data_IF_705315536839
#
_entry.id   IF_705315536839
#
_cell.length_a   1.000
_cell.length_b   1.000
_cell.length_c   1.000
_cell.angle_alpha   90.00
_cell.angle_beta   90.00
_cell.angle_gamma   90.00
#
_symmetry.space_group_name_H-M   'P 1'
#
loop_
_entity.id
_entity.type
_entity.pdbx_description
1 polymer ?
#
# COMPACT_ATOMS: atom_id res chain seq x y z
N UNK A 1 -24.23 -64.14 18.22
CA UNK A 1 -23.98 -62.81 19.09
C UNK A 1 -23.93 -61.63 18.46
N UNK A 2 -23.61 -60.54 17.25
CA UNK A 2 -24.32 -59.41 17.24
C UNK A 2 -25.99 -59.65 17.31
N UNK A 3 -26.69 -60.52 17.09
CA UNK A 3 -28.14 -60.92 16.72
C UNK A 3 -28.26 -60.68 18.76
N UNK A 4 -27.68 -61.49 19.24
CA UNK A 4 -28.27 -61.63 20.46
C UNK A 4 -28.09 -60.32 21.75
N UNK A 5 -27.21 -59.26 21.21
CA UNK A 5 -26.79 -57.62 21.58
C UNK A 5 -28.15 -56.83 21.25
N UNK A 6 -28.33 -57.24 19.88
CA UNK A 6 -29.40 -56.21 19.51
C UNK A 6 -31.03 -56.47 19.82
N UNK A 7 -31.18 -58.17 20.60
CA UNK A 7 -32.24 -58.08 20.79
C UNK A 7 -32.27 -57.99 22.58
N UNK A 8 -31.50 -57.80 22.88
CA UNK A 8 -31.27 -57.50 24.03
C UNK A 8 -31.32 -56.19 25.17
N UNK A 9 -30.79 -55.12 23.59
CA UNK A 9 -30.99 -53.68 23.73
C UNK A 9 -32.30 -52.97 24.36
N UNK A 10 -33.29 -53.64 23.83
CA UNK A 10 -34.50 -53.03 24.35
C UNK A 10 -34.57 -53.73 26.18
N UNK A 11 -34.05 -54.13 26.73
CA UNK A 11 -34.12 -55.11 27.89
C UNK A 11 -32.92 -53.92 28.60
N UNK A 12 -32.02 -53.20 27.74
CA UNK A 12 -30.68 -52.66 28.62
C UNK A 12 -30.80 -51.64 28.64
N UNK A 13 -31.55 -50.54 27.57
CA UNK A 13 -32.01 -49.30 27.62
C UNK A 13 -32.95 -49.04 29.21
N UNK A 14 -33.67 -49.84 29.53
CA UNK A 14 -34.74 -49.59 30.70
C UNK A 14 -34.03 -49.18 31.58
N UNK A 15 -32.71 -49.61 32.25
CA UNK A 15 -32.02 -49.99 32.92
C UNK A 15 -30.80 -48.77 33.48
N UNK A 16 -29.76 -48.99 31.91
CA UNK A 16 -29.19 -47.83 32.26
C UNK A 16 -29.02 -46.75 31.47
N UNK A 17 -29.87 -46.43 30.45
CA UNK A 17 -30.09 -45.39 29.37
C UNK A 17 -29.58 -45.13 28.20
N UNK A 18 -29.48 -44.57 27.13
CA UNK A 18 -29.04 -44.41 25.81
C UNK A 18 -27.73 -44.67 25.46
N UNK A 19 -27.38 -43.65 26.60
CA UNK A 19 -25.71 -42.98 26.84
C UNK A 19 -25.29 -43.99 27.30
N UNK A 20 -25.69 -44.89 27.98
CA UNK A 20 -24.41 -46.21 28.57
C UNK A 20 -24.28 -47.26 27.81
N UNK A 21 -25.74 -47.74 26.79
CA UNK A 21 -25.79 -48.28 25.71
C UNK A 21 -25.09 -48.30 24.37
N UNK A 22 -24.70 -46.61 24.38
CA UNK A 22 -23.52 -46.30 23.23
C UNK A 22 -22.48 -46.24 23.16
N UNK A 23 -22.12 -46.02 24.54
CA UNK A 23 -20.61 -46.46 25.19
C UNK A 23 -20.50 -48.06 25.53
N UNK A 24 -21.50 -48.90 25.71
CA UNK A 24 -21.06 -50.09 25.38
C UNK A 24 -20.83 -50.70 23.98
N UNK A 25 -21.45 -50.30 23.58
CA UNK A 25 -21.71 -50.98 21.71
C UNK A 25 -20.44 -50.47 21.08
N UNK A 26 -19.78 -49.32 21.63
CA UNK A 26 -18.74 -48.22 21.39
C UNK A 26 -17.50 -49.50 21.82
N UNK A 27 -17.48 -49.76 23.08
CA UNK A 27 -16.47 -50.40 23.77
C UNK A 27 -16.49 -51.84 23.17
N UNK A 28 -17.39 -52.22 22.73
CA UNK A 28 -17.61 -54.07 22.39
C UNK A 28 -17.50 -53.99 21.14
N UNK A 29 -17.36 -52.93 20.24
CA UNK A 29 -16.90 -52.95 18.93
C UNK A 29 -15.73 -52.84 18.53
N UNK A 30 -15.11 -51.76 19.54
CA UNK A 30 -13.69 -51.01 18.92
C UNK A 30 -12.51 -51.46 19.86
N UNK A 31 -13.11 -52.41 21.35
CA UNK A 31 -11.67 -52.83 21.85
C UNK A 31 -12.11 -54.15 21.90
N UNK A 32 -13.10 -55.18 22.18
CA UNK A 32 -13.19 -56.51 22.40
C UNK A 32 -13.75 -57.15 21.34
N UNK A 33 -14.29 -56.65 19.92
CA UNK A 33 -14.04 -57.22 18.72
C UNK A 33 -12.62 -57.74 18.58
N UNK A 34 -12.24 -56.56 18.07
CA UNK A 34 -10.60 -56.79 17.75
C UNK A 34 -9.73 -57.33 18.56
N UNK A 35 -9.82 -57.34 19.75
CA UNK A 35 -9.35 -58.08 20.99
C UNK A 35 -9.38 -59.65 20.44
N UNK A 36 -10.48 -60.35 20.58
CA UNK A 36 -11.07 -61.50 20.18
C UNK A 36 -11.08 -62.41 18.82
N UNK A 37 -10.55 -61.40 17.88
CA UNK A 37 -11.16 -61.83 16.28
C UNK A 37 -9.75 -61.71 15.68
N UNK A 38 -8.85 -60.82 16.11
CA UNK A 38 -7.73 -60.87 15.54
C UNK A 38 -7.48 -59.69 14.58
N UNK A 39 -8.22 -59.34 13.40
CA UNK A 39 -8.72 -59.06 12.45
C UNK A 39 -8.52 -57.31 12.60
N UNK A 40 -7.66 -56.57 12.66
CA UNK A 40 -7.09 -55.64 11.72
C UNK A 40 -5.54 -55.03 11.62
N UNK A 41 -4.71 -55.16 10.90
CA UNK A 41 -3.23 -54.37 10.72
C UNK A 41 -3.28 -53.20 10.52
N UNK A 42 -3.28 -51.79 11.14
CA UNK A 42 -4.03 -50.64 10.26
C UNK A 42 -2.97 -50.63 9.54
N UNK A 43 -3.66 -50.09 8.59
CA UNK A 43 -2.39 -49.38 7.21
C UNK A 43 -2.17 -48.00 7.09
N UNK A 44 -0.69 -47.63 7.25
CA UNK A 44 -0.29 -46.27 7.14
C UNK A 44 -1.19 -45.84 6.13
N UNK A 45 -1.13 -44.60 6.26
CA UNK A 45 -1.57 -43.86 5.09
C UNK A 45 -0.70 -42.42 5.05
N UNK A 46 0.29 -42.54 4.07
CA UNK A 46 0.99 -41.43 3.99
C UNK A 46 0.16 -40.85 2.32
N UNK A 47 0.20 -39.48 2.60
CA UNK A 47 -0.42 -38.92 1.57
C UNK A 47 0.58 -37.90 0.75
N UNK A 48 0.85 -37.89 -0.25
CA UNK A 48 2.01 -37.64 -0.70
C UNK A 48 1.47 -36.68 -2.11
N UNK A 49 1.26 -35.47 -1.41
CA UNK A 49 1.16 -33.99 -2.65
C UNK A 49 2.53 -33.75 -3.00
N UNK A 50 2.76 -33.58 -3.94
CA UNK A 50 4.12 -32.83 -4.27
C UNK A 50 4.22 -31.33 -3.67
N UNK A 51 4.85 -31.44 -3.00
CA UNK A 51 5.34 -30.21 -1.89
C UNK A 51 4.15 -29.79 -0.96
N UNK A 52 3.92 -30.12 -0.01
CA UNK A 52 4.27 -29.96 1.11
C UNK A 52 3.66 -28.87 1.73
N UNK A 53 2.60 -29.39 3.25
CA UNK A 53 2.64 -29.91 3.98
C UNK A 53 1.15 -30.81 4.26
N UNK A 54 1.11 -31.70 4.54
CA UNK A 54 0.10 -32.74 4.54
C UNK A 54 -0.20 -32.95 6.04
N UNK A 55 -1.32 -32.02 7.03
CA UNK A 55 -2.12 -32.11 7.99
C UNK A 55 -2.52 -33.27 8.36
N UNK A 56 -1.93 -34.36 9.58
CA UNK A 56 -2.77 -35.51 9.57
C UNK A 56 -4.67 -35.81 9.34
N UNK A 57 -5.14 -37.00 9.10
CA UNK A 57 -6.58 -36.97 8.92
C UNK A 57 -7.02 -37.17 10.53
N UNK A 58 -6.77 -37.15 11.78
CA UNK A 58 -7.10 -37.24 13.06
C UNK A 58 -7.98 -35.71 13.28
N UNK A 59 -7.81 -34.27 12.73
CA UNK A 59 -8.70 -33.24 13.22
C UNK A 59 -10.19 -33.83 12.63
N UNK A 60 -10.27 -34.09 11.50
CA UNK A 60 -11.80 -34.46 11.03
C UNK A 60 -12.43 -36.06 11.58
N UNK A 61 -11.98 -36.88 11.60
CA UNK A 61 -12.68 -37.84 12.64
C UNK A 61 -12.52 -37.18 13.89
N UNK A 62 -11.93 -36.61 14.65
CA UNK A 62 -12.13 -35.79 16.05
C UNK A 62 -13.63 -35.01 15.96
N UNK A 63 -14.36 -34.28 14.61
CA UNK A 63 -15.16 -33.39 14.43
C UNK A 63 -15.95 -34.40 14.04
N UNK A 64 -15.76 -35.80 13.68
CA UNK A 64 -16.99 -36.46 12.73
C UNK A 64 -17.85 -37.06 14.17
N UNK A 65 -16.83 -37.63 15.26
CA UNK A 65 -17.23 -37.49 16.38
C UNK A 65 -17.67 -36.52 17.64
N UNK A 66 -17.54 -35.40 17.69
CA UNK A 66 -17.36 -34.39 18.17
C UNK A 66 -18.66 -33.13 17.94
N UNK A 67 -19.24 -33.24 16.69
CA UNK A 67 -20.14 -32.94 15.95
C UNK A 67 -21.70 -33.01 16.59
N UNK A 68 -21.92 -34.44 17.05
CA UNK A 68 -23.33 -35.04 17.51
C UNK A 68 -23.45 -34.64 18.87
N UNK A 69 -21.82 -34.57 19.69
CA UNK A 69 -22.19 -34.43 21.34
C UNK A 69 -22.16 -32.37 20.96
N UNK A 70 -21.72 -31.70 20.29
CA UNK A 70 -21.55 -30.21 20.12
C UNK A 70 -23.13 -29.87 19.80
N UNK A 71 -23.98 -31.14 18.93
CA UNK A 71 -24.94 -30.29 18.29
C UNK A 71 -26.32 -30.84 19.42
N UNK A 72 -25.79 -31.84 20.76
CA UNK A 72 -26.60 -31.57 21.31
C UNK A 72 -26.67 -30.78 22.48
N UNK A 73 -25.06 -30.59 23.03
CA UNK A 73 -25.07 -28.73 23.81
C UNK A 73 -25.44 -27.89 23.42
N UNK A 74 -25.93 -27.28 22.28
CA UNK A 74 -25.89 -26.25 21.41
C UNK A 74 -27.46 -26.60 21.34
N UNK A 75 -28.87 -27.48 21.44
CA UNK A 75 -29.51 -27.74 20.94
C UNK A 75 -30.67 -26.86 21.86
N UNK A 76 -30.17 -25.84 22.75
CA UNK A 76 -31.13 -24.68 22.98
C UNK A 76 -31.27 -23.16 21.97
N UNK A 77 -30.44 -23.52 21.31
CA UNK A 77 -30.31 -22.08 20.54
C UNK A 77 -30.29 -22.57 18.79
N UNK A 78 -31.77 -21.85 18.34
CA UNK A 78 -31.86 -22.88 17.32
C UNK A 78 -31.12 -22.02 16.01
N UNK A 79 -30.73 -21.25 15.75
CA UNK A 79 -29.71 -20.57 14.91
C UNK A 79 -28.26 -21.10 14.98
N UNK A 80 -27.96 -21.51 15.78
CA UNK A 80 -26.48 -22.35 16.12
C UNK A 80 -26.43 -23.61 15.52
N UNK A 81 -27.51 -24.20 15.84
CA UNK A 81 -28.13 -25.65 15.47
C UNK A 81 -27.90 -25.78 13.72
N UNK A 82 -28.86 -24.81 13.32
CA UNK A 82 -28.63 -24.66 11.45
C UNK A 82 -27.31 -24.10 10.74
N UNK A 83 -26.94 -23.52 11.65
CA UNK A 83 -25.30 -23.14 11.10
C UNK A 83 -24.48 -24.40 11.19
N UNK A 84 -24.58 -24.50 12.72
CA UNK A 84 -23.45 -25.76 13.13
C UNK A 84 -24.01 -26.92 11.66
N UNK A 85 -24.83 -27.65 11.77
CA UNK A 85 -25.88 -28.33 10.66
C UNK A 85 -25.38 -27.82 9.29
N UNK A 86 -25.51 -26.74 8.74
CA UNK A 86 -24.91 -26.83 7.47
C UNK A 86 -23.68 -26.43 7.04
N UNK A 87 -22.79 -26.20 8.30
CA UNK A 87 -21.64 -26.68 8.24
C UNK A 87 -20.87 -28.02 8.10
N UNK A 88 -21.83 -29.17 8.89
CA UNK A 88 -21.39 -30.16 9.25
C UNK A 88 -21.49 -30.94 7.66
N UNK A 89 -23.08 -30.56 7.28
CA UNK A 89 -23.54 -31.33 6.00
C UNK A 89 -22.56 -30.96 4.58
N UNK A 90 -22.25 -29.46 4.69
CA UNK A 90 -21.99 -29.31 3.67
C UNK A 90 -20.60 -28.84 3.34
N UNK A 91 -19.71 -29.21 4.78
CA UNK A 91 -18.17 -28.99 4.08
C UNK A 91 -17.72 -30.24 4.96
N UNK A 92 -18.06 -30.75 5.96
CA UNK A 92 -17.26 -31.65 6.65
C UNK A 92 -17.68 -33.34 6.59
N UNK A 93 -18.75 -33.41 6.14
CA UNK A 93 -18.88 -34.90 5.31
C UNK A 93 -18.48 -34.73 4.20
N UNK A 94 -18.82 -33.53 2.92
CA UNK A 94 -18.55 -34.51 1.81
C UNK A 94 -16.72 -34.17 2.11
N UNK A 95 -15.94 -33.39 2.48
CA UNK A 95 -14.98 -33.65 2.77
C UNK A 95 -14.21 -35.22 3.69
N UNK A 96 -14.43 -35.55 4.85
CA UNK A 96 -14.49 -36.17 5.64
C UNK A 96 -14.69 -38.04 4.27
N UNK A 97 -16.16 -38.02 3.46
CA UNK A 97 -16.01 -39.37 2.47
C UNK A 97 -15.49 -38.68 1.17
N UNK A 98 -14.57 -37.72 0.90
CA UNK A 98 -14.13 -37.37 -0.41
C UNK A 98 -13.48 -38.21 -0.95
N UNK A 99 -12.68 -39.47 -0.07
CA UNK A 99 -11.68 -40.20 -0.54
C UNK A 99 -12.40 -41.92 -0.86
N UNK A 100 -13.77 -42.04 -0.82
CA UNK A 100 -14.73 -43.16 -0.77
C UNK A 100 -15.99 -43.55 -2.16
N UNK A 101 -16.17 -41.41 -2.22
CA UNK A 101 -17.43 -41.93 -3.30
C UNK A 101 -16.72 -41.07 -5.09
N UNK A 102 -16.81 -42.33 -5.92
CA UNK A 102 -17.03 -41.36 -7.69
C UNK A 102 -17.54 -40.15 -7.28
N UNK A 103 -16.50 -39.35 -8.32
CA UNK A 103 -16.71 -37.20 -8.53
C UNK A 103 -18.42 -37.36 -9.18
N UNK A 104 -19.08 -36.22 -8.55
CA UNK A 104 -20.11 -35.67 -9.53
C UNK A 104 -21.58 -35.66 -9.28
N UNK A 105 -21.87 -35.46 -8.44
CA UNK A 105 -23.73 -34.30 -7.92
C UNK A 105 -23.68 -33.78 -6.55
N UNK A 106 -23.81 -32.99 -6.57
CA UNK A 106 -24.39 -32.75 -5.10
C UNK A 106 -25.74 -33.01 -5.25
N UNK A 107 -26.57 -33.74 -5.23
CA UNK A 107 -27.82 -34.22 -5.18
C UNK A 107 -27.83 -35.71 -4.21
N UNK A 108 -26.77 -36.33 -3.73
CA UNK A 108 -26.29 -37.46 -3.36
C UNK A 108 -27.48 -37.44 -1.86
N UNK A 109 -27.64 -36.30 -1.32
CA UNK A 109 -28.16 -36.84 -0.22
C UNK A 109 -29.65 -36.64 0.00
N UNK A 110 -30.15 -35.92 -1.05
CA UNK A 110 -31.82 -35.77 -1.47
C UNK A 110 -32.48 -36.82 -1.98
N UNK A 111 -31.47 -37.83 -2.95
CA UNK A 111 -31.63 -38.94 -3.76
C UNK A 111 -31.46 -40.45 -2.49
N UNK A 112 -30.54 -40.44 -1.60
CA UNK A 112 -30.09 -41.45 -0.49
C UNK A 112 -31.40 -41.02 -0.05
N UNK A 113 -31.98 -39.86 1.12
CA UNK A 113 -32.90 -39.89 1.61
C UNK A 113 -34.47 -40.09 0.90
N UNK A 114 -35.14 -39.55 -0.09
CA UNK A 114 -35.69 -40.30 -0.99
C UNK A 114 -35.76 -41.73 -1.17
N UNK A 115 -34.26 -42.51 -1.44
CA UNK A 115 -34.90 -43.72 -1.58
C UNK A 115 -34.42 -44.48 -0.26
N UNK A 116 -34.22 -43.76 1.00
CA UNK A 116 -34.68 -44.54 2.28
C UNK A 116 -36.45 -44.40 2.53
N UNK A 117 -36.97 -43.37 2.24
CA UNK A 117 -38.59 -43.07 2.54
C UNK A 117 -39.32 -44.42 1.52
N UNK A 118 -38.76 -44.26 0.26
CA UNK A 118 -39.48 -45.27 -0.63
C UNK A 118 -39.63 -46.52 -0.36
N UNK A 119 -38.11 -47.25 0.51
CA UNK A 119 -38.03 -48.54 0.89
C UNK A 119 -39.47 -48.67 1.85
N UNK A 120 -40.60 -48.01 2.23
CA UNK A 120 -41.33 -48.67 3.36
C UNK A 120 -42.82 -48.31 2.98
N UNK A 121 -42.98 -48.15 1.97
CA UNK A 121 -44.34 -48.05 1.77
C UNK A 121 -45.11 -48.37 0.11
N UNK A 122 -45.11 -49.56 -0.20
CA UNK A 122 -45.49 -50.36 -1.57
C UNK A 122 -47.24 -49.47 -2.06
N UNK A 123 -47.36 -48.09 -1.59
CA UNK A 123 -49.13 -47.74 -1.65
C UNK A 123 -49.47 -46.73 -2.11
N UNK A 124 -48.57 -45.75 -2.65
CA UNK A 124 -48.71 -44.64 -3.49
C UNK A 124 -48.15 -44.15 -4.26
N UNK A 125 -48.22 -44.95 -5.27
CA UNK A 125 -47.36 -44.75 -6.62
C UNK A 125 -47.58 -43.80 -7.52
N UNK A 126 -49.19 -43.01 -7.88
CA UNK A 126 -49.42 -41.56 -8.06
C UNK A 126 -49.23 -40.01 -6.98
N UNK A 127 -49.36 -40.36 -6.00
CA UNK A 127 -49.34 -39.28 -5.07
C UNK A 127 -47.52 -39.00 -5.00
N UNK A 128 -46.92 -39.77 -4.70
CA UNK A 128 -45.12 -39.59 -4.35
C UNK A 128 -44.86 -39.59 -5.47
N UNK A 129 -44.81 -39.07 -7.08
CA UNK A 129 -43.86 -38.70 -8.32
C UNK A 129 -44.39 -37.72 -8.24
N UNK A 130 -45.81 -37.39 -8.08
CA UNK A 130 -46.37 -35.76 -8.03
C UNK A 130 -45.63 -35.38 -6.74
N UNK A 131 -44.93 -35.61 -5.97
CA UNK A 131 -44.36 -35.30 -4.27
C UNK A 131 -43.14 -34.83 -4.56
N UNK A 132 -42.43 -35.99 -5.27
CA UNK A 132 -41.02 -35.90 -5.18
C UNK A 132 -40.60 -34.95 -6.71
N UNK A 133 -41.50 -34.89 -7.39
CA UNK A 133 -41.38 -34.18 -8.63
C UNK A 133 -41.35 -32.31 -8.44
N UNK A 134 -42.42 -32.24 -7.17
CA UNK A 134 -42.51 -30.93 -6.45
C UNK A 134 -41.72 -30.30 -5.48
N UNK A 135 -41.00 -31.52 -4.94
CA UNK A 135 -40.13 -30.97 -3.96
C UNK A 135 -38.31 -31.08 -4.82
N UNK A 136 -38.28 -32.10 -5.61
CA UNK A 136 -37.07 -31.82 -6.73
C UNK A 136 -37.11 -30.07 -7.60
N UNK A 137 -38.31 -29.61 -7.65
CA UNK A 137 -38.51 -28.52 -8.59
C UNK A 137 -38.51 -27.43 -7.52
N UNK A 138 -38.95 -27.33 -6.11
CA UNK A 138 -38.93 -26.87 -5.03
C UNK A 138 -37.26 -26.44 -4.75
N UNK A 139 -36.78 -28.05 -4.82
CA UNK A 139 -34.92 -27.68 -4.43
C UNK A 139 -34.70 -26.82 -5.51
N UNK A 140 -34.44 -27.67 -6.75
CA UNK A 140 -33.69 -27.07 -7.81
C UNK A 140 -34.25 -25.45 -7.76
N UNK A 141 -35.29 -24.72 -7.75
CA UNK A 141 -35.86 -23.05 -7.24
C UNK A 141 -34.79 -22.89 -6.56
N UNK A 142 -34.80 -23.45 -5.58
CA UNK A 142 -34.61 -22.73 -3.66
C UNK A 142 -33.17 -22.89 -4.40
N UNK A 143 -32.54 -23.76 -5.08
CA UNK A 143 -30.93 -23.32 -5.05
C UNK A 143 -30.56 -22.49 -6.13
N UNK A 144 -31.70 -22.20 -7.46
CA UNK A 144 -31.45 -21.41 -8.64
C UNK A 144 -31.64 -19.83 -7.99
N UNK A 145 -32.61 -19.53 -7.04
CA UNK A 145 -32.73 -18.41 -6.71
C UNK A 145 -31.53 -17.69 -5.32
N UNK A 146 -31.02 -19.07 -4.58
CA UNK A 146 -30.05 -18.34 -3.71
C UNK A 146 -28.76 -18.13 -4.90
N UNK A 147 -28.54 -19.19 -5.38
CA UNK A 147 -27.44 -18.51 -6.54
C UNK A 147 -27.30 -17.22 -7.21
N UNK A 148 -28.68 -16.67 -7.21
CA UNK A 148 -29.16 -15.31 -8.33
C UNK A 148 -29.35 -14.31 -7.39
N UNK A 149 -29.90 -14.55 -5.68
CA UNK A 149 -29.85 -13.65 -4.50
C UNK A 149 -28.50 -13.63 -4.18
N UNK A 150 -27.46 -14.10 -3.99
CA UNK A 150 -26.24 -13.96 -3.61
C UNK A 150 -25.69 -13.73 -5.13
N UNK A 151 -25.77 -13.64 -6.18
CA UNK A 151 -24.99 -13.25 -7.83
C UNK A 151 -25.32 -11.28 -6.95
N UNK A 152 -26.71 -11.32 -7.15
CA UNK A 152 -27.02 -9.86 -6.87
C UNK A 152 -26.61 -9.20 -5.51
N UNK A 153 -26.67 -9.74 -4.59
CA UNK A 153 -26.07 -9.64 -2.93
C UNK A 153 -24.08 -9.25 -3.46
N UNK A 154 -23.55 -9.95 -3.92
CA UNK A 154 -22.09 -9.69 -4.37
C UNK A 154 -22.14 -8.48 -5.18
N UNK A 155 -23.00 -8.50 -6.32
CA UNK A 155 -22.91 -7.28 -7.10
C UNK A 155 -22.68 -5.98 -6.18
N UNK A 156 -24.22 -6.32 -5.52
CA UNK A 156 -24.51 -5.27 -4.40
C UNK A 156 -23.09 -4.53 -3.93
N UNK A 157 -22.59 -5.59 -3.30
CA UNK A 157 -21.37 -4.89 -2.45
C UNK A 157 -19.76 -4.52 -3.10
N UNK A 158 -19.69 -5.41 -4.13
CA UNK A 158 -18.60 -5.05 -5.01
C UNK A 158 -18.94 -4.24 -6.33
N UNK A 159 -19.89 -3.72 -6.67
CA UNK A 159 -19.88 -2.15 -7.45
C UNK A 159 -19.62 -1.06 -6.89
N UNK A 160 -20.16 -0.79 -5.56
CA UNK A 160 -19.65 0.30 -4.90
C UNK A 160 -17.96 0.41 -4.16
N UNK A 161 -17.41 -1.01 -4.44
CA UNK A 161 -16.16 -1.05 -4.34
C UNK A 161 -15.16 -1.03 -5.71
N UNK A 162 -15.31 -1.45 -6.45
CA UNK A 162 -15.25 -1.16 -7.44
C UNK A 162 -15.16 -0.03 -7.98
N UNK A 163 -16.21 0.93 -8.10
CA UNK A 163 -16.84 2.30 -8.14
C UNK A 163 -15.72 3.14 -7.97
N UNK A 164 -15.51 3.17 -6.32
CA UNK A 164 -14.53 3.71 -5.05
C UNK A 164 -13.35 3.62 -5.82
N UNK A 165 -12.71 2.37 -6.09
CA UNK A 165 -11.34 1.67 -6.37
C UNK A 165 -11.03 2.39 -8.06
N UNK A 166 -11.72 2.09 -8.82
CA UNK A 166 -11.88 2.29 -10.31
C UNK A 166 -11.77 3.70 -10.75
N UNK A 167 -12.80 4.29 -9.88
CA UNK A 167 -13.39 5.67 -10.54
C UNK A 167 -12.73 6.98 -9.10
N UNK A 168 -12.85 7.06 -7.64
CA UNK A 168 -13.08 7.72 -6.73
C UNK A 168 -11.28 8.30 -6.60
N UNK A 169 -10.30 6.68 -6.16
CA UNK A 169 -9.26 6.72 -5.75
C UNK A 169 -8.19 7.39 -6.74
N UNK A 170 -8.23 7.04 -8.49
CA UNK A 170 -7.84 7.48 -9.04
C UNK A 170 -7.65 9.29 -9.45
N UNK A 171 -9.25 9.65 -9.28
CA UNK A 171 -9.45 11.14 -9.14
C UNK A 171 -8.69 11.33 -8.41
N UNK A 172 -8.79 11.06 -7.13
CA UNK A 172 -8.47 11.74 -5.98
C UNK A 172 -7.21 11.76 -6.26
N UNK A 173 -5.89 10.62 -6.44
CA UNK A 173 -4.80 10.43 -6.63
C UNK A 173 -4.43 11.76 -8.18
N UNK A 174 -5.00 11.72 -8.89
CA UNK A 174 -4.75 12.88 -9.79
C UNK A 174 -5.13 14.17 -9.20
N UNK A 175 -5.67 14.54 -8.94
CA UNK A 175 -6.28 15.80 -7.57
C UNK A 175 -5.09 16.03 -6.84
N UNK A 176 -4.55 15.01 -6.10
CA UNK A 176 -3.27 14.92 -5.02
C UNK A 176 -1.95 15.57 -5.96
N UNK A 177 -2.14 14.69 -7.31
CA UNK A 177 -0.85 14.93 -7.80
C UNK A 177 -0.92 16.60 -8.62
N UNK A 178 -1.86 17.20 -9.12
CA UNK A 178 -2.52 18.46 -9.38
C UNK A 178 -1.66 19.30 -8.44
N UNK A 179 -2.03 19.14 -6.92
CA UNK A 179 -1.64 20.41 -6.22
C UNK A 179 -0.29 20.38 -5.18
N UNK A 180 0.83 20.90 -5.93
CA UNK A 180 2.32 21.03 -5.48
C UNK A 180 1.60 21.01 -4.02
N UNK A 181 1.31 22.12 -4.10
CA UNK A 181 1.24 22.63 -2.10
C UNK A 181 0.74 21.36 -1.20
N UNK A 182 -0.26 21.44 -1.73
CA UNK A 182 -1.21 20.18 -0.75
C UNK A 182 0.13 19.02 -0.49
N UNK A 183 0.47 18.47 -1.92
CA UNK A 183 1.88 17.34 -1.72
C UNK A 183 2.80 17.68 -0.69
N UNK A 184 3.36 18.63 -0.63
CA UNK A 184 4.33 19.41 0.00
C UNK A 184 4.41 19.35 1.13
N UNK A 185 3.05 19.75 1.60
CA UNK A 185 2.83 20.54 3.14
C UNK A 185 2.06 18.76 3.82
N UNK A 186 1.27 17.90 3.47
CA UNK A 186 0.88 17.01 3.52
C UNK A 186 2.16 15.67 3.81
N UNK A 187 2.81 15.58 3.04
CA UNK A 187 4.38 15.28 3.20
C UNK A 187 5.41 15.45 4.71
N UNK A 188 5.02 16.77 4.57
CA UNK A 188 6.23 17.03 5.89
C UNK A 188 5.09 17.19 6.88
N UNK A 189 3.88 17.20 7.08
CA UNK A 189 3.08 16.84 8.23
C UNK A 189 2.87 15.21 8.78
N UNK A 190 3.05 14.58 7.69
CA UNK A 190 3.20 12.99 7.92
C UNK A 190 4.88 12.90 8.33
N UNK A 191 5.46 13.11 8.02
CA UNK A 191 6.86 13.40 8.30
C UNK A 191 7.16 13.75 10.04
N UNK A 192 6.62 14.80 9.90
CA UNK A 192 7.15 15.37 11.53
C UNK A 192 6.58 14.74 12.48
N UNK A 193 5.14 14.01 12.17
CA UNK A 193 4.53 12.95 13.00
C UNK A 193 5.05 11.90 13.27
N UNK A 194 5.84 11.47 12.26
CA UNK A 194 6.58 9.83 12.63
C UNK A 194 7.81 10.39 13.57
N UNK A 195 8.69 10.89 13.63
CA UNK A 195 9.86 11.99 14.13
C UNK A 195 9.04 12.06 15.29
N UNK A 196 7.92 12.74 15.87
CA UNK A 196 7.52 13.06 16.69
C UNK A 196 7.34 11.61 17.57
N UNK A 197 6.95 10.55 16.69
CA UNK A 197 6.66 9.26 17.62
C UNK A 197 7.67 8.68 18.12
N UNK A 198 8.60 8.96 17.57
CA UNK A 198 9.90 8.00 17.88
C UNK A 198 11.19 9.23 18.59
N UNK A 199 10.71 10.20 18.64
CA UNK A 199 11.88 11.23 20.11
C UNK A 199 11.36 11.69 21.09
N UNK A 200 9.74 12.24 20.41
CA UNK A 200 9.30 12.62 21.28
C UNK A 200 7.39 11.97 21.53
N UNK A 201 7.05 10.97 22.22
CA UNK A 201 6.07 10.47 22.17
C UNK A 201 4.77 10.85 23.30
N UNK A 202 5.53 11.18 24.36
CA UNK A 202 4.35 12.14 24.95
C UNK A 202 4.37 13.85 24.63
N UNK A 203 4.91 14.34 23.76
CA UNK A 203 4.52 15.64 23.31
C UNK A 203 3.55 15.31 22.31
N UNK A 204 2.08 16.09 22.60
CA UNK A 204 0.78 16.43 21.98
C UNK A 204 0.96 17.26 20.73
N UNK A 205 0.63 17.90 19.36
CA UNK A 205 0.80 18.33 18.49
C UNK A 205 1.97 19.61 17.97
N UNK A 206 3.16 19.01 18.45
CA UNK A 206 4.41 19.51 18.27
C UNK A 206 4.82 19.63 16.63
N UNK A 207 4.60 18.42 16.28
CA UNK A 207 4.80 18.73 14.68
C UNK A 207 4.11 19.92 13.69
N UNK A 208 2.49 19.95 14.64
CA UNK A 208 1.51 21.20 14.01
C UNK A 208 2.47 22.64 14.02
N UNK A 209 2.67 22.45 15.19
CA UNK A 209 3.20 23.90 15.99
C UNK A 209 4.87 23.81 15.26
N UNK A 210 6.00 23.22 15.16
CA UNK A 210 7.04 23.47 14.10
C UNK A 210 7.02 23.68 12.80
N UNK A 211 5.83 22.75 12.28
CA UNK A 211 5.39 23.18 10.71
C UNK A 211 4.98 24.06 10.36
N UNK A 212 4.38 25.01 11.08
CA UNK A 212 4.04 26.08 11.36
C UNK A 212 4.56 26.96 11.36
N UNK A 213 5.39 26.89 12.29
CA UNK A 213 6.63 27.86 13.19
C UNK A 213 7.77 28.04 11.59
N UNK A 214 8.21 27.04 10.71
CA UNK A 214 9.17 26.81 9.83
C UNK A 214 8.42 27.62 8.30
N UNK A 215 6.92 27.47 8.28
CA UNK A 215 6.20 27.98 7.37
C UNK A 215 6.42 29.63 7.34
N UNK A 216 6.21 29.68 8.86
CA UNK A 216 6.14 31.46 8.80
C UNK A 216 7.79 31.88 8.74
N UNK A 217 8.54 31.39 9.09
CA UNK A 217 10.15 31.46 9.16
C UNK A 217 10.46 31.79 7.52
N UNK A 218 10.24 30.47 6.32
CA UNK A 218 10.13 30.72 5.48
C UNK A 218 9.34 31.73 4.81
N UNK A 219 8.74 32.17 4.85
CA UNK A 219 7.48 33.48 4.30
C UNK A 219 8.25 34.22 4.89
N UNK A 220 8.95 34.83 5.73
CA UNK A 220 9.65 36.17 6.26
C UNK A 220 10.97 36.07 5.72
N UNK A 221 11.65 35.05 5.39
CA UNK A 221 12.70 35.05 4.62
C UNK A 221 12.37 35.48 3.45
N UNK A 222 11.42 35.19 2.61
CA UNK A 222 10.99 35.15 0.95
C UNK A 222 10.67 36.82 0.96
N UNK A 223 9.89 37.22 1.84
CA UNK A 223 9.39 38.26 2.08
C UNK A 223 10.43 39.89 2.05
N UNK A 224 11.36 39.09 2.83
CA UNK A 224 12.50 40.15 3.14
C UNK A 224 13.63 40.30 1.85
N UNK A 225 13.91 39.32 1.23
CA UNK A 225 14.83 38.80 0.42
C UNK A 225 14.23 39.31 -0.90
N UNK A 226 12.90 39.18 -1.48
CA UNK A 226 12.61 39.26 -2.49
C UNK A 226 12.78 40.97 -2.99
N UNK A 227 13.60 41.30 -3.84
CA UNK A 227 14.25 42.38 -4.23
C UNK A 227 13.36 42.96 -5.96
N UNK A 228 12.17 42.88 -5.81
CA UNK A 228 11.25 43.27 -6.67
C UNK A 228 11.38 44.92 -7.06
N UNK A 229 11.71 45.96 -6.23
CA UNK A 229 11.93 47.20 -6.13
C UNK A 229 12.47 47.81 -7.28
N UNK A 230 14.15 46.90 -7.49
CA UNK A 230 14.35 48.24 -8.57
C UNK A 230 14.12 48.23 -10.13
N UNK A 231 13.28 47.25 -10.19
CA UNK A 231 12.74 47.46 -11.64
C UNK A 231 11.20 48.39 -11.77
N UNK A 232 10.54 48.22 -10.53
CA UNK A 232 9.40 49.18 -10.43
C UNK A 232 9.53 50.49 -10.34
N UNK A 233 10.97 50.87 -9.78
CA UNK A 233 11.28 52.64 -9.83
C UNK A 233 11.25 53.17 -11.24
N UNK A 234 11.58 52.61 -11.92
CA UNK A 234 11.65 52.90 -13.68
C UNK A 234 11.24 54.27 -14.32
N UNK A 235 10.02 53.37 -13.89
CA UNK A 235 8.72 54.05 -14.34
C UNK A 235 7.57 55.04 -13.69
N UNK A 236 7.58 55.23 -12.84
CA UNK A 236 6.88 55.94 -12.27
C UNK A 236 6.74 57.47 -11.87
N UNK A 237 5.90 58.29 -11.97
CA UNK A 237 5.68 59.61 -11.49
C UNK A 237 6.07 59.91 -9.73
N UNK A 238 6.02 61.20 -9.41
CA UNK A 238 6.52 61.07 -7.88
C UNK A 238 5.43 60.80 -6.78
N UNK A 239 4.40 61.56 -7.19
CA UNK A 239 3.10 61.27 -6.55
C UNK A 239 2.38 59.62 -6.33
N UNK A 240 2.55 58.95 -7.02
CA UNK A 240 2.38 57.58 -7.06
C UNK A 240 3.41 57.00 -6.93
N UNK A 241 4.48 57.34 -6.96
CA UNK A 241 5.70 56.80 -6.07
C UNK A 241 5.35 56.74 -4.51
N UNK A 242 4.99 58.21 -4.33
CA UNK A 242 4.42 58.29 -2.87
C UNK A 242 3.50 57.56 -2.17
N UNK A 243 2.18 57.18 -2.89
CA UNK A 243 1.05 56.47 -2.60
C UNK A 243 1.36 55.09 -2.35
N UNK A 244 2.08 54.88 -3.78
CA UNK A 244 2.52 53.25 -3.93
C UNK A 244 3.62 52.79 -2.90
N UNK A 245 4.66 53.90 -2.61
CA UNK A 245 5.14 53.31 -1.32
C UNK A 245 5.04 53.62 -0.13
N UNK A 246 3.68 54.39 0.05
CA UNK A 246 3.28 54.55 1.53
C UNK A 246 2.05 53.04 1.91
N UNK A 247 1.09 52.78 1.09
CA UNK A 247 0.51 51.51 0.73
C UNK A 247 1.11 50.04 0.98
N UNK A 248 2.15 50.18 0.13
CA UNK A 248 2.99 48.56 0.43
C UNK A 248 3.60 49.13 1.77
N UNK A 249 4.41 50.31 2.11
CA UNK A 249 5.18 49.96 3.77
C UNK A 249 3.98 49.26 4.36
N UNK A 250 2.65 50.18 4.57
CA UNK A 250 1.93 49.52 5.26
C UNK A 250 1.42 48.19 5.29
N UNK A 251 1.29 47.44 4.25
CA UNK A 251 1.49 46.16 3.88
C UNK A 251 2.29 45.57 4.17
N UNK A 252 3.68 45.90 4.25
CA UNK A 252 4.66 45.61 4.54
C UNK A 252 4.73 45.05 6.38
N UNK A 253 4.81 46.31 6.66
CA UNK A 253 4.44 46.18 8.16
C UNK A 253 3.43 45.59 8.88
N UNK A 254 2.46 45.59 7.92
CA UNK A 254 1.42 44.83 8.45
C UNK A 254 1.93 43.34 8.12
N UNK A 255 2.45 42.79 7.03
CA UNK A 255 2.92 41.57 7.73
C UNK A 255 4.11 40.97 8.44
N UNK A 256 4.86 42.05 8.70
CA UNK A 256 5.64 41.81 9.81
C UNK A 256 5.10 41.90 11.20
N UNK A 257 4.27 42.80 11.64
CA UNK A 257 3.41 42.63 12.64
C UNK A 257 2.77 41.63 13.01
N UNK A 258 1.99 41.18 12.01
CA UNK A 258 1.40 39.40 12.27
C UNK A 258 2.40 38.47 12.34
N UNK A 259 3.43 38.87 11.13
CA UNK A 259 4.94 37.53 11.89
C UNK A 259 5.29 37.69 13.11
N UNK A 260 5.27 38.93 13.70
CA UNK A 260 5.81 39.01 14.71
C UNK A 260 4.82 38.65 15.73
N UNK A 261 3.59 38.85 15.77
CA UNK A 261 2.22 38.22 16.77
C UNK A 261 3.04 36.94 16.33
N UNK A 262 2.70 36.04 15.63
CA UNK A 262 2.51 34.47 15.48
C UNK A 262 3.79 34.08 15.94
N UNK A 263 5.13 34.30 15.90
CA UNK A 263 6.19 34.17 16.47
C UNK A 263 6.23 34.24 17.83
N UNK A 264 5.52 35.52 18.45
CA UNK A 264 5.40 35.39 20.16
C UNK A 264 4.42 34.81 20.80
N UNK A 265 3.31 34.56 20.16
CA UNK A 265 2.13 33.15 19.98
C UNK A 265 2.94 32.03 20.27
N UNK A 266 4.03 31.89 19.43
CA UNK A 266 4.64 30.55 19.23
C UNK A 266 5.36 30.60 20.49
N UNK A 267 6.49 31.64 20.93
CA UNK A 267 7.05 31.36 21.98
C UNK A 267 6.80 31.50 23.09
N UNK A 268 5.58 31.69 23.23
CA UNK A 268 4.72 32.12 24.61
C UNK A 268 3.73 30.31 24.80
N UNK A 269 3.65 29.84 23.57
CA UNK A 269 3.30 27.98 23.10
C UNK A 269 4.23 26.99 23.79
N UNK A 270 5.57 27.28 23.17
CA UNK A 270 6.88 26.43 23.61
C UNK A 270 7.28 26.23 24.54
N UNK A 271 7.07 27.43 25.08
CA UNK A 271 7.55 27.75 27.23
C UNK A 271 7.24 26.61 27.89
N UNK A 272 6.36 25.77 27.39
CA UNK A 272 5.73 24.18 27.86
C UNK A 272 6.07 23.01 27.21
N UNK A 273 6.82 22.99 25.96
CA UNK A 273 7.15 22.13 24.80
C UNK A 273 8.49 22.21 24.97
N UNK A 274 8.94 21.02 26.49
CA UNK A 274 10.46 20.59 25.90
C UNK A 274 10.43 19.63 24.86
N UNK A 275 11.17 20.01 23.40
CA UNK A 275 11.34 18.76 22.58
C UNK A 275 12.55 18.65 22.63
N UNK A 276 13.10 17.53 22.33
CA UNK A 276 14.58 17.49 22.30
C UNK A 276 15.19 18.12 20.88
N UNK A 277 16.44 18.35 21.09
CA UNK A 277 17.26 19.22 20.05
C UNK A 277 17.58 18.48 18.62
N UNK A 278 17.60 17.12 18.37
CA UNK A 278 17.18 16.21 17.54
C UNK A 278 16.08 16.24 16.45
N UNK A 279 14.60 16.40 17.52
CA UNK A 279 13.52 16.49 16.61
C UNK A 279 14.01 18.07 16.18
N UNK A 280 14.02 18.77 16.22
CA UNK A 280 14.09 19.97 15.93
C UNK A 280 15.00 20.40 14.53
N UNK A 281 16.21 19.68 14.60
CA UNK A 281 17.02 19.81 13.64
C UNK A 281 16.80 18.48 12.76
N UNK A 282 16.38 17.49 12.77
CA UNK A 282 15.92 16.49 11.38
C UNK A 282 14.49 16.84 10.78
N UNK A 283 13.80 17.82 11.51
CA UNK A 283 12.27 18.09 11.11
C UNK A 283 13.23 19.35 10.18
N UNK A 284 13.73 20.48 10.77
CA UNK A 284 14.25 22.20 9.97
C UNK A 284 14.66 21.53 8.78
N UNK A 285 15.52 20.60 8.89
CA UNK A 285 16.35 19.90 7.67
C UNK A 285 15.25 19.33 6.72
N UNK A 286 14.74 18.60 7.14
CA UNK A 286 13.54 18.19 6.02
C UNK A 286 12.64 18.89 5.55
N UNK A 287 12.27 20.41 6.73
CA UNK A 287 11.52 20.90 5.79
C UNK A 287 12.25 22.05 5.16
N UNK A 288 13.47 22.57 4.98
CA UNK A 288 14.15 23.19 4.15
C UNK A 288 14.35 22.09 2.81
N UNK A 289 14.80 21.06 2.67
CA UNK A 289 14.80 19.99 2.06
C UNK A 289 13.38 19.95 0.59
N UNK A 290 12.53 19.91 1.04
CA UNK A 290 11.15 19.61 1.01
C UNK A 290 10.49 20.60 0.35
N UNK A 291 10.62 21.90 1.43
CA UNK A 291 10.23 22.72 0.71
C UNK A 291 10.10 24.09 -0.53
N UNK A 292 11.63 23.50 -1.19
CA UNK A 292 12.09 24.49 -2.15
C UNK A 292 11.70 23.84 -3.49
N UNK A 293 11.17 24.62 -4.19
CA UNK A 293 10.72 24.35 -5.84
C UNK A 293 12.28 24.33 -6.31
N UNK A 294 13.13 23.81 -6.59
CA UNK A 294 14.36 23.05 -6.65
C UNK A 294 14.62 23.50 -8.24
N UNK A 295 13.60 23.60 -9.03
CA UNK A 295 13.90 24.23 -10.61
C UNK A 295 13.87 25.77 -10.52
N UNK A 296 15.19 25.66 -11.26
CA UNK A 296 15.27 27.58 -11.54
C UNK A 296 15.99 28.21 -10.38
N UNK A 297 16.32 27.34 -9.19
CA UNK A 297 17.00 28.55 -8.16
C UNK A 297 18.63 28.82 -8.07
N UNK A 298 19.06 29.55 -8.94
CA UNK A 298 20.35 29.85 -9.17
C UNK A 298 21.09 29.85 -8.28
N UNK A 299 20.98 30.51 -7.11
CA UNK A 299 21.63 30.67 -5.93
C UNK A 299 22.24 29.16 -5.42
N UNK A 300 21.28 28.54 -5.47
CA UNK A 300 21.87 26.50 -4.78
C UNK A 300 23.01 25.85 -6.25
N UNK A 301 22.27 26.09 -7.27
CA UNK A 301 23.12 25.82 -8.46
C UNK A 301 24.60 26.74 -8.65
N UNK A 302 24.40 27.83 -8.31
CA UNK A 302 25.48 28.81 -8.17
C UNK A 302 27.00 27.91 -6.69
N UNK A 303 26.18 27.67 -5.80
CA UNK A 303 26.68 27.25 -4.85
C UNK A 303 27.50 25.86 -5.05
N UNK A 304 26.61 25.25 -5.33
CA UNK A 304 26.96 23.56 -5.97
C UNK A 304 28.17 24.25 -7.01
N UNK A 305 28.05 24.76 -7.74
CA UNK A 305 28.94 24.92 -9.13
C UNK A 305 30.41 25.13 -8.50
N UNK A 306 30.45 26.49 -7.26
CA UNK A 306 31.24 26.72 -6.78
C UNK A 306 32.02 25.39 -5.94
N UNK A 307 31.46 24.36 -5.94
CA UNK A 307 32.14 23.53 -5.13
C UNK A 307 32.57 22.47 -6.29
N UNK A 308 32.91 22.32 -7.48
CA UNK A 308 33.27 22.11 -8.60
C UNK A 308 33.12 20.23 -8.69
N UNK A 309 32.55 19.72 -8.54
CA UNK A 309 32.09 18.69 -7.80
C UNK A 309 32.41 17.45 -10.03
N UNK A 310 33.90 17.13 -10.36
CA UNK A 310 33.84 16.18 -11.24
C UNK A 310 32.91 15.33 -11.83
N UNK A 311 32.20 14.50 -11.01
CA UNK A 311 31.22 13.81 -10.82
C UNK A 311 29.84 14.27 -11.66
N UNK A 312 29.77 15.97 -11.63
CA UNK A 312 28.37 16.24 -12.11
C UNK A 312 28.38 16.64 -13.24
N UNK A 313 29.44 16.87 -13.79
CA UNK A 313 29.63 17.23 -15.62
C UNK A 313 28.75 18.60 -15.49
N UNK A 314 29.32 19.35 -14.95
CA UNK A 314 28.30 20.65 -14.95
C UNK A 314 26.54 20.82 -14.81
N UNK A 315 25.91 19.67 -15.17
CA UNK A 315 24.93 19.34 -15.16
C UNK A 315 23.80 19.55 -13.92
N UNK A 316 24.31 20.34 -12.60
CA UNK A 316 24.04 20.40 -11.58
C UNK A 316 22.56 20.82 -11.64
N UNK A 317 21.87 21.63 -12.19
CA UNK A 317 20.35 21.75 -12.63
C UNK A 317 19.65 20.59 -13.05
N UNK A 318 20.20 19.90 -12.88
CA UNK A 318 19.04 18.69 -13.26
C UNK A 318 19.20 17.43 -11.69
N UNK A 319 20.52 17.30 -11.67
CA UNK A 319 20.74 16.58 -10.44
C UNK A 319 20.84 16.97 -9.07
N UNK A 320 20.80 18.07 -8.90
CA UNK A 320 20.40 18.70 -7.62
C UNK A 320 18.37 18.53 -6.79
N UNK A 321 17.95 18.81 -8.05
CA UNK A 321 16.71 18.56 -7.83
C UNK A 321 16.43 17.19 -7.49
N UNK A 322 16.80 16.23 -8.36
CA UNK A 322 17.09 14.43 -8.10
C UNK A 322 17.35 14.35 -6.57
N UNK A 323 19.02 14.74 -6.28
CA UNK A 323 19.57 14.75 -4.80
C UNK A 323 18.45 15.14 -3.71
N UNK A 324 17.90 16.16 -3.81
CA UNK A 324 17.03 16.92 -2.95
C UNK A 324 16.17 16.09 -2.64
N UNK A 325 15.43 15.81 -3.97
CA UNK A 325 13.81 14.91 -3.61
C UNK A 325 14.26 13.40 -3.56
N UNK A 326 15.13 12.53 -3.60
CA UNK A 326 15.85 11.35 -3.14
C UNK A 326 16.60 11.35 -1.82
N UNK A 327 17.33 12.36 -1.36
CA UNK A 327 17.16 12.67 0.29
C UNK A 327 16.08 12.36 1.05
N UNK A 328 14.88 13.02 0.58
CA UNK A 328 13.77 13.03 1.52
C UNK A 328 13.02 11.69 1.31
N UNK A 329 13.40 11.00 0.31
CA UNK A 329 12.41 9.52 0.46
C UNK A 329 13.34 8.18 1.57
N UNK A 330 14.93 9.01 1.22
CA UNK A 330 15.66 8.05 2.21
C UNK A 330 15.49 8.21 3.54
N UNK A 331 15.29 9.93 3.59
CA UNK A 331 14.53 10.37 5.07
C UNK A 331 14.16 9.39 5.68
N UNK A 332 12.38 9.67 4.74
CA UNK A 332 11.43 9.40 5.04
C UNK A 332 11.18 7.65 5.23
N UNK A 333 12.03 6.86 4.45
CA UNK A 333 12.14 5.21 4.68
C UNK A 333 13.43 4.77 6.01
N UNK A 334 13.83 5.39 6.42
CA UNK A 334 14.90 5.62 7.39
C UNK A 334 14.16 5.71 8.52
N UNK A 335 13.45 6.66 8.86
CA UNK A 335 12.24 7.08 9.90
C UNK A 335 11.19 6.11 9.62
N UNK A 336 10.86 5.31 8.74
CA UNK A 336 9.36 4.48 8.60
C UNK A 336 9.64 2.92 8.91
N UNK A 337 10.71 2.58 8.87
CA UNK A 337 11.79 1.62 9.12
C UNK A 337 11.17 1.03 10.80
N UNK A 338 11.55 1.57 11.63
CA UNK A 338 11.65 1.46 13.01
C UNK A 338 10.06 1.66 14.03
N UNK A 339 9.10 2.18 12.72
CA UNK A 339 7.94 2.89 13.22
C UNK A 339 7.32 1.85 12.78
N UNK A 340 7.42 0.68 11.74
CA UNK A 340 6.65 -0.36 10.73
C UNK A 340 5.92 -1.15 11.99
N UNK A 341 5.90 -1.84 13.02
CA UNK A 341 5.39 -2.27 13.97
C UNK A 341 4.00 -1.57 15.10
N UNK A 342 4.96 -0.40 15.60
CA UNK A 342 4.27 0.35 16.45
C UNK A 342 3.43 0.99 15.58
N UNK A 343 2.88 1.88 14.92
CA UNK A 343 1.88 2.65 14.45
C UNK A 343 1.60 2.60 13.36
N UNK A 344 0.58 1.30 12.57
CA UNK A 344 0.67 0.81 11.20
C UNK A 344 -0.23 2.09 10.20
N UNK A 345 -1.19 2.72 10.79
CA UNK A 345 -1.79 4.06 10.38
C UNK A 345 -0.99 4.84 9.93
N UNK A 346 0.16 5.34 10.78
CA UNK A 346 1.07 6.21 10.08
C UNK A 346 2.24 6.02 9.13
N UNK A 347 2.23 4.73 9.43
CA UNK A 347 3.76 3.96 8.29
C UNK A 347 2.63 3.79 6.99
N UNK A 348 1.00 3.49 6.69
CA UNK A 348 0.43 3.74 5.72
C UNK A 348 0.30 4.94 5.14
N UNK A 349 0.20 5.87 6.00
CA UNK A 349 0.09 7.56 5.61
C UNK A 349 1.32 7.77 4.37
N UNK A 350 2.61 7.25 5.24
CA UNK A 350 3.93 7.56 4.94
C UNK A 350 4.17 6.67 3.85
N UNK A 351 3.58 5.49 3.65
CA UNK A 351 3.88 5.10 2.74
C UNK A 351 3.51 5.82 1.08
N UNK A 352 2.24 6.31 1.62
CA UNK A 352 1.46 7.31 0.55
C UNK A 352 2.39 8.33 0.11
N UNK A 353 2.62 8.70 1.18
CA UNK A 353 2.91 10.71 1.10
C UNK A 353 4.16 10.65 0.91
N UNK A 354 4.62 9.70 1.54
CA UNK A 354 6.34 9.85 1.56
C UNK A 354 7.36 9.00 0.85
N UNK A 355 6.28 8.06 0.32
CA UNK A 355 7.34 6.72 -0.20
C UNK A 355 6.96 7.13 -1.89
N UNK A 356 5.74 6.55 -1.89
CA UNK A 356 5.26 6.33 -3.17
C UNK A 356 4.72 7.45 -4.08
N UNK A 357 4.10 8.38 -3.48
CA UNK A 357 4.25 9.63 -4.75
C UNK A 357 5.92 10.59 -4.80
N UNK A 358 6.21 10.65 -4.19
CA UNK A 358 7.96 11.15 -3.66
C UNK A 358 8.72 10.12 -4.98
N UNK A 359 8.42 8.92 -4.89
CA UNK A 359 9.12 7.74 -5.57
C UNK A 359 8.82 7.87 -7.07
N UNK A 360 7.12 7.98 -7.15
CA UNK A 360 6.98 8.09 -8.43
C UNK A 360 7.11 9.18 -9.76
N UNK A 361 7.30 10.07 -8.73
CA UNK A 361 7.83 11.93 -9.17
C UNK A 361 9.10 11.69 -9.79
N UNK A 362 10.08 11.13 -8.46
CA UNK A 362 11.27 10.72 -8.94
C UNK A 362 11.97 10.22 -10.43
N UNK A 363 11.09 9.07 -10.27
CA UNK A 363 11.21 8.33 -11.38
C UNK A 363 10.42 8.81 -13.35
N UNK A 364 9.48 9.11 -12.99
CA UNK A 364 8.15 10.36 -13.95
C UNK A 364 9.11 11.50 -14.01
N UNK A 365 9.28 12.44 -13.36
CA UNK A 365 9.67 13.47 -14.27
C UNK A 365 11.20 13.79 -13.79
N UNK A 366 11.85 13.50 -12.83
CA UNK A 366 13.47 13.33 -12.94
C UNK A 366 14.43 13.00 -13.75
N UNK A 367 14.06 11.54 -13.14
CA UNK A 367 15.30 10.53 -13.55
C UNK A 367 14.33 9.98 -15.41
N UNK A 368 13.07 10.25 -15.54
CA UNK A 368 13.04 9.73 -17.00
C UNK A 368 13.49 11.26 -17.67
N UNK A 369 13.29 12.13 -17.26
CA UNK A 369 13.49 13.43 -18.50
C UNK A 369 15.71 13.09 -18.39
N UNK A 370 16.31 13.08 -16.91
CA UNK A 370 17.33 12.86 -17.09
C UNK A 370 17.99 11.73 -18.01
N UNK A 371 17.40 10.48 -18.03
CA UNK A 371 17.51 9.40 -19.08
C UNK A 371 17.94 10.05 -20.85
N UNK A 372 16.46 10.78 -20.68
CA UNK A 372 16.10 11.15 -22.29
C UNK A 372 17.63 12.23 -22.92
N UNK A 373 17.64 13.12 -22.19
CA UNK A 373 18.39 14.05 -21.82
C UNK A 373 20.29 14.07 -22.15
N UNK A 374 20.18 12.90 -21.62
CA UNK A 374 22.01 12.34 -20.82
C UNK A 374 21.92 10.96 -22.68
N UNK A 375 20.99 10.19 -22.90
CA UNK A 375 21.32 9.37 -24.12
C UNK A 375 22.09 10.40 -25.04
N UNK A 376 21.77 11.91 -24.95
CA UNK A 376 22.44 12.72 -26.27
C UNK A 376 23.76 12.97 -26.14
N UNK A 377 24.31 13.15 -25.32
CA UNK A 377 25.75 13.35 -24.73
C UNK A 377 26.62 11.98 -24.52
N UNK A 378 25.97 10.90 -24.09
CA UNK A 378 26.63 9.41 -23.97
C UNK A 378 27.23 9.29 -25.00
N UNK A 379 26.91 9.59 -26.06
CA UNK A 379 28.06 9.27 -27.36
C UNK A 379 28.86 9.87 -27.22
N UNK A 380 29.16 11.10 -26.99
CA UNK A 380 30.59 12.04 -26.47
C UNK A 380 31.12 11.22 -25.73
N UNK A 381 32.75 11.06 -25.86
CA UNK A 381 33.49 11.13 -25.11
C UNK A 381 33.87 12.08 -24.54
N UNK A 382 34.08 11.78 -22.97
CA UNK A 382 34.83 12.90 -22.01
C UNK A 382 36.17 13.53 -22.25
N UNK A 383 36.52 14.58 -22.61
CA UNK A 383 38.10 15.12 -22.74
C UNK A 383 38.72 14.93 -21.91
N UNK A 384 40.15 14.28 -22.06
CA UNK A 384 40.81 14.24 -21.26
C UNK A 384 41.57 15.61 -20.94
N UNK A 385 42.45 16.23 -19.33
CA UNK A 385 42.57 17.39 -18.76
C UNK A 385 43.70 18.23 -20.13
N UNK A 386 44.52 17.32 -20.75
CA UNK A 386 45.25 17.33 -22.00
C UNK A 386 44.86 17.81 -23.22
N UNK A 387 43.66 17.40 -23.26
CA UNK A 387 42.85 17.68 -24.94
C UNK A 387 42.01 19.13 -24.64
N UNK A 388 41.78 19.10 -22.96
CA UNK A 388 41.06 20.95 -22.76
C UNK A 388 41.93 21.96 -23.02
N UNK A 389 43.54 21.44 -22.50
CA UNK A 389 44.57 22.86 -22.37
C UNK A 389 44.64 23.04 -24.00
N UNK A 390 44.41 22.18 -24.85
CA UNK A 390 44.62 22.64 -26.32
C UNK A 390 43.49 23.39 -27.15
N UNK A 391 42.39 23.16 -26.27
CA UNK A 391 41.40 24.15 -26.91
C UNK A 391 40.56 24.40 -25.61
N UNK A 392 40.98 25.62 -24.56
CA UNK A 392 40.03 25.83 -23.41
C UNK A 392 38.77 26.55 -23.39
N UNK A 393 38.43 26.71 -24.56
CA UNK A 393 36.92 27.36 -25.01
C UNK A 393 36.08 27.17 -25.66
N UNK A 394 34.80 27.19 -25.09
CA UNK A 394 33.43 26.19 -25.17
C UNK A 394 33.26 27.25 -26.70
N UNK A 395 32.91 26.88 -27.75
CA UNK A 395 32.32 27.68 -28.82
C UNK A 395 31.19 27.82 -28.66
N UNK A 396 30.25 27.49 -27.67
CA UNK A 396 28.86 27.99 -27.87
C UNK A 396 28.34 29.29 -26.73
N UNK A 397 29.91 28.79 -25.71
CA UNK A 397 29.12 30.00 -24.44
C UNK A 397 30.15 31.18 -24.45
N UNK A 398 31.34 30.74 -24.88
CA UNK A 398 32.64 31.29 -24.94
C UNK A 398 33.13 31.33 -23.69
N UNK A 399 32.84 30.89 -22.52
CA UNK A 399 33.42 30.41 -21.53
C UNK A 399 35.07 29.33 -21.43
N UNK A 400 35.63 29.80 -20.37
CA UNK A 400 36.63 28.56 -19.88
C UNK A 400 35.83 27.34 -19.91
N UNK A 401 36.34 25.44 -20.74
CA UNK A 401 36.28 24.71 -20.15
C UNK A 401 36.86 23.87 -19.32
N UNK A 402 36.23 23.75 -17.80
CA UNK A 402 36.82 23.09 -17.28
C UNK A 402 36.45 21.65 -17.12
N UNK A 403 36.00 20.96 -17.59
CA UNK A 403 34.85 19.64 -18.04
C UNK A 403 34.15 20.15 -19.50
N UNK A 404 34.95 19.08 -20.32
CA UNK A 404 34.37 19.32 -21.61
C UNK A 404 33.62 17.77 -22.57
N UNK A 405 32.91 17.71 -23.16
CA UNK A 405 32.47 16.54 -24.16
C UNK A 405 33.06 16.77 -25.55
N UNK A 406 33.84 15.74 -25.82
CA UNK A 406 34.46 15.64 -27.30
C UNK A 406 33.86 14.87 -28.15
N UNK A 407 33.17 15.48 -29.28
CA UNK A 407 32.54 14.78 -30.37
C UNK A 407 32.89 13.72 -31.38
N UNK A 408 32.48 13.10 -32.45
CA UNK A 408 32.74 11.83 -32.89
C UNK A 408 33.87 12.82 -33.63
N UNK A 409 33.70 14.37 -34.07
CA UNK A 409 34.41 15.28 -35.40
C UNK A 409 35.24 15.91 -34.62
N UNK A 410 35.70 15.47 -33.45
CA UNK A 410 37.08 15.83 -32.11
C UNK A 410 36.69 17.50 -32.04
N UNK A 411 35.24 18.00 -31.78
CA UNK A 411 35.11 18.84 -31.18
C UNK A 411 34.78 19.33 -29.81
N UNK A 412 34.87 20.27 -29.18
CA UNK A 412 35.06 20.16 -27.72
C UNK A 412 33.92 21.73 -27.27
N UNK A 413 33.14 20.59 -25.77
CA UNK A 413 32.07 21.85 -25.44
C UNK A 413 31.66 21.55 -23.94
N UNK A 414 31.20 22.17 -23.30
CA UNK A 414 30.68 21.63 -22.53
C UNK A 414 29.21 20.87 -22.24
N UNK A 415 29.08 19.73 -21.30
CA UNK A 415 28.33 19.09 -21.44
C UNK A 415 26.73 19.85 -21.75
N UNK A 416 26.25 20.78 -20.89
CA UNK A 416 25.00 21.61 -21.05
C UNK A 416 24.78 21.95 -22.53
N UNK A 417 26.41 22.75 -22.85
CA UNK A 417 25.78 23.17 -24.00
C UNK A 417 25.59 22.48 -25.27
N UNK A 418 26.55 21.79 -25.39
CA UNK A 418 26.21 20.42 -26.03
C UNK A 418 24.76 19.76 -26.12
N UNK A 419 24.48 19.29 -25.28
CA UNK A 419 23.09 19.18 -24.91
C UNK A 419 22.15 19.92 -25.25
N UNK A 420 22.01 21.21 -25.26
CA UNK A 420 21.13 22.61 -25.79
C UNK A 420 20.70 22.16 -27.02
N UNK A 421 22.34 22.55 -27.84
CA UNK A 421 22.17 22.36 -28.99
C UNK A 421 22.04 20.93 -30.02
N UNK A 422 22.35 19.86 -29.34
CA UNK A 422 21.35 18.67 -29.52
C UNK A 422 20.20 18.55 -29.55
N UNK A 423 19.12 19.15 -28.32
CA UNK A 423 18.34 19.27 -28.38
C UNK A 423 17.15 19.73 -29.66
N UNK A 424 18.20 20.91 -30.49
CA UNK A 424 17.86 21.81 -31.59
C UNK A 424 17.76 20.93 -33.03
N UNK A 425 19.14 20.47 -32.89
CA UNK A 425 19.53 19.86 -33.71
C UNK A 425 20.57 18.35 -33.77
N UNK A 426 20.67 17.51 -34.30
CA UNK A 426 21.44 16.34 -34.46
C UNK A 426 22.70 16.43 -34.70
N UNK A 427 23.27 17.53 -34.98
CA UNK A 427 24.62 18.39 -35.94
C UNK A 427 25.10 18.70 -34.87
N UNK A 428 26.56 18.88 -35.26
CA UNK A 428 27.96 19.24 -34.68
C UNK A 428 27.65 21.19 -34.71
N UNK A 429 27.57 21.92 -33.69
CA UNK A 429 27.53 23.30 -33.87
C UNK A 429 28.55 23.95 -34.89
N UNK A 430 29.67 23.50 -34.71
CA UNK A 430 30.94 23.87 -35.60
C UNK A 430 30.80 23.32 -36.78
N UNK A 431 31.07 22.01 -36.92
CA UNK A 431 30.87 21.54 -38.67
C UNK A 431 29.86 21.33 -39.49
N UNK A 432 28.63 21.12 -38.39
CA UNK A 432 27.13 20.30 -39.11
C UNK A 432 27.26 19.30 -39.72
N UNK A 433 28.34 18.24 -38.77
CA UNK A 433 28.53 16.87 -39.01
C UNK A 433 27.23 15.92 -38.04
N UNK A 434 27.18 15.39 -38.53
CA UNK A 434 25.59 14.36 -37.41
C UNK A 434 26.86 13.83 -36.30
N UNK A 435 25.84 13.81 -35.26
CA UNK A 435 26.76 13.13 -33.97
C UNK A 435 26.43 11.63 -33.30
#
# INVERSE_FOLDING_TARGET
CLLSVVLLAPLLVRDVGVGGVAVGVVVYSCILVPALTNYYSFPRLVIRGRGGEGLPAYPWLLLLVLAPYLLFVVRTRPFLVALAAFVYIGVVLPMALHAQLPQGSLLWLPRTVLALLFTRSALYTGLATSLGSAVCWAAFWTEYLVRQFLRYLLRAIFMPLIFVFGCVLPLLHNVYLAFDGFRTTSNQVVFFLMVQQLVTPLAHLTALYFLLFYTVLHYLHKSLFTRQWARTMQTTEMRDLMRLTAWYMAVRLGKGVAMSFVLVMFTLQFNHVESDLVYIVVTFIYFVVSQRRWTGNERIVSWSRALDIEVLEEEEEFWVPVFMRGSTVVASLCVTVPLALSSPWLVMMAAYTNLLVPGLLLRGEYLAHISRQSVLITKCRRATPQEIELNSTCPVCLEELRQARLTPCRHLYHAACLRKCLTLSPLCPLCKQTI
#
